data_IF_302144023440
#
_entry.id   IF_302144023440
#
_cell.length_a   1.000
_cell.length_b   1.000
_cell.length_c   1.000
_cell.angle_alpha   90.00
_cell.angle_beta   90.00
_cell.angle_gamma   90.00
#
_symmetry.space_group_name_H-M   'P 1'
#
loop_
_entity.id
_entity.type
_entity.pdbx_description
1 polymer ?
#
# COMPACT_ATOMS: atom_id res chain seq x y z
N UNK A 1 -7.39 10.38 4.78
CA UNK A 1 -6.30 9.05 4.48
C UNK A 1 -5.36 9.31 5.69
N UNK A 2 -5.35 10.12 6.72
CA UNK A 2 -4.85 9.66 8.04
C UNK A 2 -5.02 9.00 8.87
N UNK A 3 -6.43 8.31 8.82
CA UNK A 3 -7.66 7.22 9.33
C UNK A 3 -6.56 6.04 8.66
N UNK A 4 -6.81 5.91 7.87
CA UNK A 4 -6.39 5.16 6.63
C UNK A 4 -5.21 4.76 6.68
N UNK A 5 -4.07 5.40 7.05
CA UNK A 5 -2.68 5.37 7.32
C UNK A 5 -2.35 4.89 8.46
N UNK A 6 -3.49 5.18 9.50
CA UNK A 6 -3.22 4.76 11.23
C UNK A 6 -3.72 3.04 11.30
N UNK A 7 -4.43 3.35 10.45
CA UNK A 7 -5.67 1.69 10.56
C UNK A 7 -4.29 0.56 9.90
N UNK A 8 -3.73 1.33 9.04
CA UNK A 8 -2.52 -0.12 8.21
C UNK A 8 -1.11 -0.01 9.21
N UNK A 9 -1.07 0.89 10.04
CA UNK A 9 -0.20 1.06 11.02
C UNK A 9 -0.10 0.33 12.15
N UNK A 10 -1.37 0.04 12.50
CA UNK A 10 -1.66 -0.54 13.62
C UNK A 10 -2.05 -2.42 13.45
N UNK A 11 -1.86 -2.27 12.09
CA UNK A 11 -2.65 -3.86 11.45
C UNK A 11 -1.12 -3.83 10.24
N UNK A 12 -0.28 -4.07 10.82
CA UNK A 12 0.82 -3.80 9.31
C UNK A 12 1.31 -4.44 8.57
N UNK A 13 0.60 -5.83 8.51
CA UNK A 13 0.36 -6.89 7.37
C UNK A 13 -1.53 -6.71 6.63
N UNK A 14 -1.10 -6.14 5.56
CA UNK A 14 -2.01 -6.00 4.41
C UNK A 14 -1.96 -6.73 3.02
N UNK A 15 -2.85 -7.28 3.06
CA UNK A 15 -2.93 -7.64 1.40
C UNK A 15 -3.06 -7.32 0.31
N UNK A 16 -2.22 -7.29 -0.65
CA UNK A 16 -2.39 -6.41 -1.85
C UNK A 16 -3.40 -7.20 -2.78
N UNK A 17 -3.79 -6.99 -3.97
CA UNK A 17 -4.71 -7.26 -4.91
C UNK A 17 -4.36 -6.61 -6.14
N UNK A 18 -3.32 -7.48 -7.12
CA UNK A 18 -3.24 -6.71 -8.55
C UNK A 18 -3.62 -7.34 -9.39
N UNK A 19 -3.98 -7.28 -11.19
CA UNK A 19 -4.88 -8.42 -11.81
C UNK A 19 -2.87 -8.18 -12.68
N UNK A 20 -3.00 -9.75 -13.25
CA UNK A 20 -1.78 -10.78 -14.01
C UNK A 20 -2.65 -11.07 -15.22
N UNK A 21 -2.82 -10.00 -16.24
CA UNK A 21 -3.98 -10.20 -17.68
C UNK A 21 -5.32 -10.27 -16.76
N UNK A 22 -5.85 -11.11 -16.83
CA UNK A 22 -7.22 -11.70 -16.31
C UNK A 22 -7.24 -12.57 -15.04
N UNK A 23 -6.12 -13.06 -14.23
CA UNK A 23 -5.90 -13.66 -13.26
C UNK A 23 -5.82 -12.54 -12.07
N UNK A 24 -6.45 -12.78 -10.77
CA UNK A 24 -6.19 -11.53 -9.48
C UNK A 24 -5.03 -12.16 -8.83
N UNK A 25 -4.46 -11.86 -8.57
CA UNK A 25 -2.95 -12.13 -7.62
C UNK A 25 -3.17 -10.68 -6.59
N UNK A 26 -2.72 -11.98 -5.72
CA UNK A 26 -2.90 -11.26 -3.75
C UNK A 26 -1.20 -11.68 -3.38
N UNK A 27 -0.49 -11.03 -2.32
CA UNK A 27 0.08 -10.89 -1.56
C UNK A 27 -0.34 -10.15 -0.25
N UNK A 28 1.30 -10.39 0.49
CA UNK A 28 1.02 -9.86 1.50
C UNK A 28 2.10 -8.44 1.34
N UNK A 29 2.02 -7.34 2.41
CA UNK A 29 2.43 -5.80 2.23
C UNK A 29 2.85 -5.70 3.83
N UNK A 30 3.92 -5.11 4.01
CA UNK A 30 4.09 -4.98 5.56
C UNK A 30 4.61 -3.03 5.62
N UNK A 31 4.69 -2.42 5.08
CA UNK A 31 4.95 -1.15 5.07
C UNK A 31 4.47 -0.19 4.55
N UNK A 32 4.13 1.26 5.00
CA UNK A 32 3.17 2.54 4.19
C UNK A 32 3.98 3.61 4.75
N UNK A 33 3.87 4.59 3.82
CA UNK A 33 3.95 5.88 4.46
C UNK A 33 3.75 7.20 4.22
N UNK A 34 3.81 8.41 4.66
CA UNK A 34 2.59 9.50 4.35
C UNK A 34 4.23 10.38 4.32
N UNK A 35 3.81 11.35 2.73
CA UNK A 35 4.79 11.93 2.28
C UNK A 35 4.31 12.70 1.19
N UNK A 36 4.41 13.87 1.16
CA UNK A 36 3.80 15.07 0.78
C UNK A 36 2.57 14.76 0.11
N UNK A 37 1.89 14.60 1.65
CA UNK A 37 -0.16 14.44 1.65
C UNK A 37 -0.20 13.55 0.90
N UNK A 38 0.72 12.47 0.58
CA UNK A 38 0.25 11.00 -0.06
C UNK A 38 0.61 10.16 0.78
N UNK A 39 -0.36 8.85 -0.04
CA UNK A 39 0.33 7.57 0.98
C UNK A 39 1.00 6.39 -0.06
N UNK A 40 1.68 5.83 0.49
CA UNK A 40 3.10 5.15 0.08
C UNK A 40 2.95 3.97 0.11
N UNK A 41 3.46 2.51 -0.87
CA UNK A 41 3.67 1.60 -0.68
C UNK A 41 4.88 1.35 -1.11
N UNK A 42 5.75 0.05 -0.63
CA UNK A 42 6.69 -0.44 -1.18
C UNK A 42 6.96 -1.54 -1.95
N UNK A 43 7.72 -1.72 -2.61
CA UNK A 43 7.99 -2.74 -3.20
C UNK A 43 8.85 -3.18 -3.49
N UNK A 44 9.68 -3.82 -4.99
CA UNK A 44 10.63 -3.99 -5.70
C UNK A 44 10.49 -4.46 -7.17
N UNK A 45 11.44 -3.89 -8.00
CA UNK A 45 10.91 -3.87 -9.33
C UNK A 45 11.43 -5.41 -9.99
N UNK A 46 11.79 -6.12 -9.47
CA UNK A 46 12.26 -7.48 -9.77
C UNK A 46 10.92 -8.39 -9.57
N UNK A 47 9.95 -7.79 -8.17
CA UNK A 47 8.81 -8.71 -8.19
C UNK A 47 7.67 -8.81 -9.03
N UNK A 48 7.04 -10.10 -9.01
CA UNK A 48 5.99 -9.68 -10.24
C UNK A 48 5.11 -9.41 -10.13
N UNK A 49 4.61 -8.35 -8.78
CA UNK A 49 4.13 -7.61 -8.30
C UNK A 49 4.05 -6.35 -8.84
N UNK A 50 5.63 -5.73 -8.92
CA UNK A 50 5.61 -4.80 -9.51
C UNK A 50 5.08 -4.65 -11.37
N UNK A 51 5.37 -5.27 -11.67
CA UNK A 51 4.77 -5.59 -13.39
C UNK A 51 3.88 -6.08 -13.33
N UNK A 52 2.88 -6.36 -12.39
CA UNK A 52 1.72 -6.23 -12.75
C UNK A 52 1.16 -4.79 -12.36
N UNK A 53 1.53 -4.39 -11.38
CA UNK A 53 0.81 -2.55 -11.13
C UNK A 53 1.41 -1.67 -12.28
N UNK A 54 3.05 -1.80 -12.53
CA UNK A 54 2.65 -0.84 -14.16
C UNK A 54 2.20 -1.23 -15.64
N UNK A 55 1.74 -2.64 -15.38
CA UNK A 55 0.56 -3.02 -16.56
C UNK A 55 -0.35 -2.76 -16.20
N UNK A 56 -1.45 -2.71 -15.29
CA UNK A 56 -2.64 -2.44 -14.64
C UNK A 56 -1.89 -1.42 -13.54
N UNK A 57 -2.63 -0.27 -13.48
CA UNK A 57 -2.35 0.59 -12.32
C UNK A 57 -3.85 0.23 -10.70
N UNK A 58 -4.35 -0.11 -11.66
CA UNK A 58 -6.10 -0.93 -10.47
C UNK A 58 -5.40 -1.56 -9.40
N UNK A 59 -5.49 -1.58 -8.05
CA UNK A 59 -5.02 -2.22 -7.20
C UNK A 59 -6.43 -2.16 -5.90
N UNK A 60 -6.24 -3.64 -5.11
CA UNK A 60 -7.17 -2.89 -3.69
C UNK A 60 -6.57 -3.83 -2.74
N UNK A 61 -6.81 -3.13 -1.48
CA UNK A 61 -5.66 -3.99 -0.47
C UNK A 61 -6.65 -3.96 0.36
N UNK A 62 -6.41 -5.25 1.61
CA UNK A 62 -6.97 -5.29 2.87
C UNK A 62 -6.71 -5.95 3.58
N UNK A 63 -7.18 -5.36 5.07
CA UNK A 63 -6.67 -5.90 6.90
C UNK A 63 -7.53 -5.94 6.96
N UNK A 64 -7.41 -6.75 8.26
CA UNK A 64 -8.15 -6.90 9.49
C UNK A 64 -7.44 -6.39 10.55
N UNK A 65 -8.52 -5.94 11.64
CA UNK A 65 -8.82 -5.31 12.98
C UNK A 65 -7.97 -6.30 13.89
N UNK A 66 -7.15 -5.57 14.99
CA UNK A 66 -6.85 -6.49 15.73
C UNK A 66 -7.80 -7.29 16.56
N UNK A 67 -9.41 -6.56 16.22
CA UNK A 67 -10.54 -7.01 17.07
C UNK A 67 -10.98 -7.99 16.48
N UNK A 68 -10.52 -8.74 15.27
CA UNK A 68 -11.28 -9.51 14.51
C UNK A 68 -12.46 -9.28 14.11
N UNK A 69 -12.74 -8.38 13.89
CA UNK A 69 -14.29 -8.14 13.80
C UNK A 69 -14.73 -6.72 12.86
N UNK A 70 -13.49 -5.85 12.57
CA UNK A 70 -13.58 -4.59 11.85
C UNK A 70 -12.17 -5.12 10.33
N UNK A 71 -12.63 -4.38 9.14
CA UNK A 71 -11.53 -4.60 8.33
C UNK A 71 -11.40 -3.09 7.78
N UNK A 72 -10.74 -3.08 6.87
CA UNK A 72 -10.61 -2.19 5.74
C UNK A 72 -9.98 -2.49 4.47
N UNK A 73 -11.20 -2.01 3.32
CA UNK A 73 -10.42 -2.52 1.95
C UNK A 73 -10.32 -1.03 1.54
N UNK A 74 -9.29 -1.17 0.48
CA UNK A 74 -8.79 0.30 -0.06
C UNK A 74 -8.61 0.16 -1.45
N UNK A 75 -9.67 0.75 -2.50
CA UNK A 75 -9.23 0.44 -3.95
C UNK A 75 -8.58 1.12 -4.44
N UNK A 76 -7.58 1.66 -4.71
CA UNK A 76 -6.86 2.92 -5.76
C UNK A 76 -6.46 2.11 -7.12
N UNK A 77 -5.86 3.68 -7.71
CA UNK A 77 -4.64 3.41 -8.51
C UNK A 77 -3.29 3.77 -8.34
N UNK A 78 -2.35 3.26 -8.46
CA UNK A 78 -0.80 3.15 -7.98
C UNK A 78 -0.16 3.77 -9.10
N UNK A 79 0.45 5.00 -8.62
CA UNK A 79 1.41 6.13 -9.73
C UNK A 79 2.86 5.80 -8.66
N UNK A 80 3.49 5.25 -9.72
CA UNK A 80 5.12 5.04 -9.71
C UNK A 80 5.94 6.62 -9.54
N UNK A 81 6.49 7.06 -8.03
CA UNK A 81 7.10 8.16 -7.77
C UNK A 81 8.71 7.56 -7.87
N UNK A 82 9.49 8.48 -9.14
CA UNK A 82 10.98 7.70 -9.36
C UNK A 82 11.64 8.42 -8.52
N UNK A 83 11.21 9.44 -7.72
CA UNK A 83 12.16 10.34 -6.95
C UNK A 83 12.80 9.53 -5.89
N UNK A 84 14.45 9.78 -5.61
CA UNK A 84 14.81 9.47 -4.29
C UNK A 84 14.88 9.57 -3.00
N UNK A 85 14.04 11.39 -3.25
CA UNK A 85 13.27 11.19 -2.16
C UNK A 85 11.99 11.15 -1.76
N UNK A 86 11.22 10.29 -2.20
CA UNK A 86 10.21 9.77 -1.56
C UNK A 86 11.04 8.21 -0.94
N UNK A 87 11.95 7.57 -1.93
CA UNK A 87 12.32 6.16 -1.54
C UNK A 87 13.34 6.27 -0.15
N UNK A 88 13.73 7.40 -0.10
CA UNK A 88 14.53 7.82 1.44
C UNK A 88 13.63 8.25 2.55
N UNK A 89 12.30 8.71 1.88
CA UNK A 89 11.19 9.21 3.21
C UNK A 89 10.99 7.70 3.69
N UNK A 90 10.07 6.66 2.97
CA UNK A 90 9.79 5.36 2.87
C UNK A 90 11.04 4.88 4.00
N UNK A 91 12.31 4.54 3.74
CA UNK A 91 13.39 4.34 4.62
C UNK A 91 13.31 4.68 5.91
N UNK A 92 13.60 6.27 5.74
CA UNK A 92 13.41 6.82 6.89
C UNK A 92 12.02 6.49 7.80
N UNK A 93 11.41 6.62 7.36
CA UNK A 93 9.95 6.17 8.19
C UNK A 93 9.74 4.42 8.64
N UNK A 94 10.42 3.62 8.00
CA UNK A 94 10.21 2.57 8.11
C UNK A 94 11.98 1.95 8.21
N UNK A 95 12.75 2.28 9.39
CA UNK A 95 13.78 1.69 8.93
C UNK A 95 14.40 0.30 8.81
N UNK A 96 13.68 -0.42 9.32
CA UNK A 96 13.76 -2.09 9.12
C UNK A 96 14.01 -2.20 7.65
N UNK A 97 13.01 -1.53 6.57
CA UNK A 97 13.26 -1.90 4.90
C UNK A 97 14.61 -1.58 5.07
N UNK A 98 15.66 -1.33 5.12
CA UNK A 98 17.23 -0.79 5.02
C UNK A 98 17.90 -2.29 4.84
N UNK A 99 17.41 -3.07 5.84
CA UNK A 99 18.08 -4.61 5.60
C UNK A 99 17.83 -5.01 4.30
N UNK A 100 17.08 -4.92 3.44
CA UNK A 100 16.55 -5.37 2.05
C UNK A 100 16.79 -4.34 1.22
N UNK A 101 16.59 -3.00 1.64
CA UNK A 101 16.65 -1.99 0.44
C UNK A 101 17.37 -0.91 0.82
N UNK A 102 17.95 -0.16 -0.03
CA UNK A 102 18.92 1.59 0.20
C UNK A 102 17.95 2.23 -1.23
N UNK A 103 18.24 3.21 -0.70
CA UNK A 103 17.16 4.63 -1.66
C UNK A 103 18.23 4.11 -3.05
N UNK A 104 19.26 4.08 -3.37
CA UNK A 104 20.20 3.82 -4.74
C UNK A 104 20.57 2.63 -4.52
N UNK A 105 19.63 1.49 -4.68
CA UNK A 105 20.14 0.32 -5.21
C UNK A 105 19.38 -0.20 -6.54
N UNK A 106 18.59 0.65 -7.38
CA UNK A 106 17.92 0.33 -8.60
C UNK A 106 17.45 -0.75 -8.33
N UNK A 107 16.37 -0.86 -7.06
CA UNK A 107 15.56 -2.48 -7.16
C UNK A 107 14.24 -1.53 -6.19
N UNK A 108 14.80 -1.02 -5.05
CA UNK A 108 13.48 -0.82 -4.54
C UNK A 108 12.26 0.45 -5.07
N UNK A 109 11.36 0.42 -5.01
CA UNK A 109 10.19 1.49 -5.88
C UNK A 109 9.26 1.51 -4.27
N UNK A 110 8.66 3.10 -5.25
CA UNK A 110 7.69 3.57 -4.23
C UNK A 110 6.53 3.97 -4.89
N UNK A 111 5.35 3.53 -4.36
CA UNK A 111 4.30 4.05 -5.21
C UNK A 111 3.34 4.67 -4.12
N UNK A 112 2.49 5.84 -4.77
CA UNK A 112 1.24 6.19 -4.04
C UNK A 112 0.04 5.90 -4.35
N UNK A 113 -0.89 5.78 -3.53
CA UNK A 113 -2.57 5.99 -3.80
C UNK A 113 -2.92 6.86 -4.70
N UNK A 114 -3.32 6.75 -5.73
CA UNK A 114 -4.15 7.93 -6.38
C UNK A 114 -5.95 7.42 -5.81
N UNK A 115 -6.44 8.58 -6.47
CA UNK A 115 -8.44 8.04 -6.37
C UNK A 115 -8.65 6.86 -5.23
N UNK A 116 -8.15 7.44 -4.25
CA UNK A 116 -8.31 6.10 -3.49
C UNK A 116 -9.85 6.13 -2.50
N UNK A 117 -10.42 5.09 -2.72
CA UNK A 117 -11.88 4.75 -1.96
C UNK A 117 -12.07 3.76 -0.67
N UNK A 118 -11.33 4.39 0.50
CA UNK A 118 -11.21 3.20 1.69
C UNK A 118 -12.30 2.83 2.44
N UNK A 119 -12.93 1.67 2.30
CA UNK A 119 -13.94 1.36 2.99
C UNK A 119 -13.74 0.76 4.84
N UNK A 120 -14.57 1.36 5.53
CA UNK A 120 -14.16 0.65 6.61
C UNK A 120 -15.39 0.32 7.15
N UNK A 121 -15.29 -1.75 7.33
CA UNK A 121 -16.52 -2.44 7.53
C UNK A 121 -15.78 -2.74 8.96
N UNK A 122 -16.98 -3.52 9.84
CA UNK A 122 -17.59 -4.51 10.77
C UNK A 122 -18.65 -5.17 10.75
N UNK A 123 -18.51 -6.10 11.74
CA UNK A 123 -19.78 -6.99 11.45
C UNK A 123 -21.17 -6.36 12.04
N UNK A 124 -21.09 -5.12 13.11
CA UNK A 124 -21.62 -4.03 13.36
C UNK A 124 -21.89 -2.82 12.75
N UNK A 125 -22.92 -2.31 12.56
CA UNK A 125 -23.39 -0.71 12.30
C UNK A 125 -22.94 -0.99 10.43
N UNK A 126 -22.88 0.48 9.75
CA UNK A 126 -22.69 0.29 8.30
C UNK A 126 -21.42 0.40 7.79
N UNK A 127 -21.29 0.75 6.59
CA UNK A 127 -19.23 0.47 6.14
C UNK A 127 -19.71 2.19 6.12
N UNK A 128 -18.37 2.54 6.34
CA UNK A 128 -17.75 4.08 5.99
C UNK A 128 -17.04 4.42 5.19
N UNK A 129 -17.47 4.58 4.55
CA UNK A 129 -16.30 5.71 3.26
C UNK A 129 -15.47 6.63 3.51
N UNK A 130 -13.80 6.34 2.99
CA UNK A 130 -13.33 7.82 3.07
C UNK A 130 -12.59 7.55 1.99
N UNK A 131 -12.74 8.96 1.15
CA UNK A 131 -11.80 8.78 -0.27
C UNK A 131 -10.96 10.17 -0.41
N UNK A 132 -9.58 9.43 -0.91
CA UNK A 132 -8.43 10.56 -0.55
C UNK A 132 -7.86 10.41 -2.22
#
# INVERSE_FOLDING_TARGET
MDEVYKFLKDNPIFYVATMDGDQPRVRPFGVVALFEGKLYLQTGNVKPVFKQMTANPKIELCTMGKDGTSWLRVAAEVVLDPRVEARRHMLEENPTLRRLYSEDDGVGEVLWLKNATATFYSFEGEPRVVKF
#
